data_IF_835227160496
#
_entry.id   IF_835227160496
#
_cell.length_a   1.000
_cell.length_b   1.000
_cell.length_c   1.000
_cell.angle_alpha   90.00
_cell.angle_beta   90.00
_cell.angle_gamma   90.00
#
_symmetry.space_group_name_H-M   'P 1'
#
loop_
_entity.id
_entity.type
_entity.pdbx_description
1 polymer ?
#
# COMPACT_ATOMS: atom_id res chain seq x y z
N UNK A 1 9.42 6.01 22.30
CA UNK A 1 9.88 6.70 21.25
C UNK A 1 11.23 7.23 21.47
N UNK A 2 12.17 7.48 20.81
CA UNK A 2 13.26 8.32 20.15
C UNK A 2 13.25 9.85 20.74
N UNK A 3 13.72 10.35 20.87
CA UNK A 3 13.75 12.07 20.43
C UNK A 3 14.20 12.52 19.26
N UNK A 4 13.84 13.47 18.54
CA UNK A 4 13.80 13.58 16.86
C UNK A 4 13.61 12.63 16.36
N UNK A 5 12.52 11.57 16.36
CA UNK A 5 11.80 10.50 15.82
C UNK A 5 11.28 10.69 14.17
N UNK A 6 11.76 10.63 13.45
CA UNK A 6 11.02 10.77 11.84
C UNK A 6 10.20 9.19 11.41
N UNK A 7 9.01 10.64 10.96
CA UNK A 7 8.42 9.59 10.83
C UNK A 7 7.88 10.05 8.76
N UNK A 8 7.62 8.59 7.58
CA UNK A 8 7.69 9.29 6.36
C UNK A 8 6.35 8.66 5.56
N UNK A 9 5.58 9.19 4.98
CA UNK A 9 4.60 8.61 4.24
C UNK A 9 5.15 8.39 2.64
N UNK A 10 5.16 7.51 1.90
CA UNK A 10 5.57 7.60 0.52
C UNK A 10 4.36 7.21 -0.58
N UNK A 11 4.37 7.81 -1.64
CA UNK A 11 3.39 7.39 -2.65
C UNK A 11 3.50 7.92 -4.32
N UNK A 12 3.43 7.73 -4.75
CA UNK A 12 3.92 7.66 -6.16
C UNK A 12 3.99 9.35 -6.58
N UNK A 13 2.83 9.78 -5.78
CA UNK A 13 2.66 11.28 -6.17
C UNK A 13 2.54 11.52 -4.66
N UNK A 14 2.35 13.10 -4.78
CA UNK A 14 1.75 14.31 -3.76
C UNK A 14 1.20 14.45 -3.07
N UNK A 15 -0.31 14.06 -4.12
CA UNK A 15 -1.81 14.23 -3.66
C UNK A 15 -2.01 12.71 -2.84
N UNK A 16 -1.66 11.81 -3.30
CA UNK A 16 -1.87 10.07 -2.22
C UNK A 16 -0.91 10.29 -1.58
N UNK A 17 0.09 10.64 -1.18
CA UNK A 17 1.09 10.95 -0.27
C UNK A 17 0.49 11.84 1.31
N UNK A 18 -0.22 12.91 0.78
CA UNK A 18 -0.75 14.00 1.35
C UNK A 18 -2.16 12.95 1.99
N UNK A 19 -3.04 12.61 1.74
CA UNK A 19 -3.98 11.65 1.98
C UNK A 19 -3.94 10.64 3.52
N UNK A 20 -2.78 10.11 3.32
CA UNK A 20 -2.33 9.68 4.51
C UNK A 20 -1.93 10.76 5.72
N UNK A 21 -1.56 11.72 5.05
CA UNK A 21 -1.33 12.95 6.21
C UNK A 21 -2.06 13.55 6.87
N UNK A 22 -3.42 13.83 5.58
CA UNK A 22 -4.57 14.05 6.15
C UNK A 22 -5.60 13.25 7.37
N UNK A 23 -5.52 12.17 7.11
CA UNK A 23 -5.73 11.06 7.78
C UNK A 23 -5.32 10.73 9.43
N UNK A 24 -4.09 10.92 9.29
CA UNK A 24 -3.46 11.69 10.37
C UNK A 24 -3.67 12.71 11.51
N UNK A 25 -4.12 14.06 10.68
CA UNK A 25 -4.00 14.91 11.03
C UNK A 25 -5.41 15.14 11.62
N UNK A 26 -6.56 14.35 10.93
CA UNK A 26 -7.98 14.18 11.53
C UNK A 26 -8.44 13.42 12.75
N UNK A 27 -7.38 12.52 12.46
CA UNK A 27 -7.51 11.28 13.96
C UNK A 27 -6.51 12.17 14.76
N UNK A 28 -6.14 13.20 14.67
CA UNK A 28 -5.10 13.88 15.94
C UNK A 28 -6.49 14.70 16.10
N UNK A 29 -7.38 15.24 15.09
CA UNK A 29 -7.82 16.71 15.72
C UNK A 29 -8.95 16.22 16.57
N UNK A 30 -9.35 15.16 16.19
CA UNK A 30 -10.63 14.15 17.24
C UNK A 30 -10.32 13.35 18.44
N UNK A 31 -8.81 13.53 18.75
CA UNK A 31 -8.11 13.15 19.81
C UNK A 31 -8.52 13.42 20.80
N UNK A 32 -8.42 12.71 22.04
CA UNK A 32 -7.78 13.67 23.13
C UNK A 32 -6.17 14.15 23.21
N UNK A 33 -5.23 13.10 22.50
CA UNK A 33 -3.91 13.52 22.51
C UNK A 33 -3.61 14.97 21.92
N UNK A 34 -4.40 15.60 21.36
CA UNK A 34 -4.33 16.81 21.06
C UNK A 34 -4.51 17.76 21.97
N UNK A 35 -5.56 17.59 22.96
CA UNK A 35 -4.99 19.13 24.20
C UNK A 35 -4.29 18.71 25.28
N UNK A 36 -3.73 20.22 25.75
CA UNK A 36 -2.86 20.48 26.19
C UNK A 36 -2.70 20.04 27.59
N UNK A 37 -0.97 19.58 27.57
CA UNK A 37 -0.67 19.71 28.92
C UNK A 37 -0.39 21.23 29.63
N UNK A 38 -0.62 21.64 30.85
CA UNK A 38 -0.71 23.39 30.91
C UNK A 38 -0.35 24.08 29.67
N UNK A 39 -1.51 24.21 28.83
CA UNK A 39 -1.83 25.30 27.96
C UNK A 39 -0.98 25.14 26.73
N UNK A 40 -0.53 24.39 26.37
CA UNK A 40 0.31 24.14 24.73
C UNK A 40 0.03 22.93 24.63
N UNK A 41 -0.69 23.07 22.60
CA UNK A 41 -0.67 22.14 22.16
C UNK A 41 0.33 21.19 21.75
N UNK A 42 0.66 19.71 22.10
CA UNK A 42 1.43 18.77 21.53
C UNK A 42 1.78 18.74 20.24
N UNK A 43 1.25 18.86 19.65
CA UNK A 43 0.89 18.82 18.01
C UNK A 43 1.21 20.19 17.31
N UNK A 44 2.03 20.30 16.48
CA UNK A 44 1.92 21.37 15.27
C UNK A 44 1.53 20.43 14.21
N UNK A 45 0.67 21.24 13.22
CA UNK A 45 0.04 20.23 12.30
C UNK A 45 -0.23 21.13 11.34
N UNK A 46 0.76 21.47 10.39
CA UNK A 46 1.05 21.98 9.33
C UNK A 46 0.78 21.72 7.78
N UNK A 47 0.49 22.11 6.94
CA UNK A 47 0.41 21.40 5.58
C UNK A 47 1.46 20.80 4.99
N UNK A 48 2.72 20.62 5.19
CA UNK A 48 3.95 19.88 4.74
C UNK A 48 4.51 18.87 6.18
N UNK A 49 3.74 19.42 7.29
CA UNK A 49 4.54 18.09 8.00
C UNK A 49 3.59 18.45 9.85
N UNK A 50 3.90 17.41 10.18
CA UNK A 50 3.07 17.15 11.78
C UNK A 50 4.21 17.17 12.64
N UNK A 51 4.24 18.04 13.83
CA UNK A 51 6.13 17.91 14.84
C UNK A 51 5.00 17.43 16.08
N UNK A 52 5.68 16.63 16.93
CA UNK A 52 5.09 16.36 18.06
C UNK A 52 6.16 17.32 18.94
N UNK A 53 6.00 17.83 19.69
CA UNK A 53 6.63 18.80 20.09
C UNK A 53 7.08 18.55 21.54
N UNK A 54 6.60 17.72 22.39
CA UNK A 54 7.53 17.14 23.47
C UNK A 54 8.73 16.08 23.48
N UNK A 55 8.35 15.77 22.32
CA UNK A 55 9.92 14.94 21.78
C UNK A 55 10.68 15.89 20.17
N UNK A 56 10.22 16.55 20.21
CA UNK A 56 11.11 16.87 18.52
C UNK A 56 11.01 16.04 17.34
N UNK A 57 9.90 15.09 18.16
CA UNK A 57 9.72 14.47 16.69
C UNK A 57 8.68 14.72 15.46
N UNK A 58 9.16 14.26 14.20
CA UNK A 58 8.33 15.04 12.80
C UNK A 58 7.64 13.76 11.99
N UNK A 59 6.27 13.85 11.56
CA UNK A 59 6.11 13.29 10.03
C UNK A 59 5.99 14.14 9.07
N UNK A 60 6.39 13.49 7.92
CA UNK A 60 6.22 14.58 7.05
C UNK A 60 6.00 13.68 5.37
N UNK A 61 5.20 13.89 4.62
CA UNK A 61 4.48 13.17 3.52
C UNK A 61 5.67 13.32 2.22
N UNK A 62 5.76 12.27 1.81
CA UNK A 62 7.01 12.07 0.37
C UNK A 62 6.14 11.83 -0.62
N UNK A 63 6.63 12.43 -1.87
CA UNK A 63 6.00 12.18 -3.49
C UNK A 63 7.55 11.53 -3.36
N UNK A 64 7.40 10.33 -4.39
CA UNK A 64 8.26 9.52 -5.23
C UNK A 64 9.06 10.60 -5.48
N UNK A 65 10.47 10.83 -5.41
CA UNK A 65 11.72 11.30 -6.31
C UNK A 65 13.01 10.77 -5.66
N UNK A 66 13.79 10.00 -7.01
CA UNK A 66 15.00 9.85 -6.62
C UNK A 66 16.11 10.78 -5.76
N UNK A 67 15.75 11.92 -5.79
CA UNK A 67 16.81 13.06 -5.09
C UNK A 67 15.94 13.20 -3.61
N UNK A 68 15.40 12.89 -2.96
CA UNK A 68 14.37 13.24 -1.85
C UNK A 68 14.58 12.01 -0.90
N UNK A 69 14.94 10.40 -1.03
CA UNK A 69 14.59 10.08 -0.33
C UNK A 69 16.17 9.54 0.49
N UNK A 70 17.37 9.55 -0.05
CA UNK A 70 18.70 9.55 0.56
C UNK A 70 18.57 10.49 1.98
N UNK A 71 19.45 9.89 2.87
CA UNK A 71 20.03 10.70 3.79
C UNK A 71 18.82 10.54 4.46
N UNK A 72 17.49 9.90 4.54
CA UNK A 72 16.75 9.94 5.90
C UNK A 72 16.78 9.11 6.99
N UNK A 73 16.15 9.05 8.11
CA UNK A 73 16.35 8.09 9.12
C UNK A 73 15.38 8.26 9.85
N UNK A 74 14.40 7.13 8.72
CA UNK A 74 12.89 7.20 9.24
C UNK A 74 12.64 5.96 10.90
N UNK A 75 12.08 6.37 11.51
CA UNK A 75 11.77 5.56 12.43
C UNK A 75 10.73 4.57 12.35
N UNK A 76 9.72 5.20 11.23
CA UNK A 76 8.70 3.97 10.77
C UNK A 76 8.35 5.11 9.55
N UNK A 77 8.03 4.38 8.26
CA UNK A 77 7.73 5.00 6.69
C UNK A 77 6.35 3.98 6.21
N UNK A 78 5.30 4.79 5.95
CA UNK A 78 4.45 3.76 5.28
C UNK A 78 4.57 4.06 3.63
N UNK A 79 4.68 2.76 2.82
CA UNK A 79 5.09 2.84 1.47
C UNK A 79 3.41 2.47 1.17
N UNK A 80 2.72 3.47 0.21
CA UNK A 80 1.29 2.96 -0.13
C UNK A 80 1.61 3.10 -1.81
N UNK A 81 0.74 2.48 -2.31
CA UNK A 81 0.56 2.41 -4.00
C UNK A 81 1.75 1.89 -4.65
N UNK A 82 2.39 0.72 -3.68
CA UNK A 82 3.47 0.83 -4.12
C UNK A 82 3.73 -0.22 -5.40
N UNK A 83 2.74 -0.79 -5.60
CA UNK A 83 2.54 -1.24 -7.20
C UNK A 83 2.64 -0.15 -7.89
N UNK A 84 2.72 0.98 -8.08
CA UNK A 84 2.51 2.35 -9.08
C UNK A 84 3.34 2.65 -8.93
N UNK A 85 5.16 2.11 -8.17
CA UNK A 85 6.10 2.85 -8.13
C UNK A 85 7.02 2.15 -9.72
N UNK A 86 7.50 3.51 -10.14
CA UNK A 86 8.65 2.56 -11.49
C UNK A 86 9.42 2.04 -10.81
N UNK A 87 9.95 1.85 -9.43
CA UNK A 87 10.77 1.40 -9.11
C UNK A 87 11.32 0.88 -7.35
N UNK A 88 11.96 -0.41 -7.27
CA UNK A 88 11.56 0.08 -5.69
C UNK A 88 12.54 0.69 -4.94
N UNK A 89 13.59 1.40 -5.15
CA UNK A 89 14.32 2.79 -5.09
C UNK A 89 13.46 3.30 -3.51
N UNK A 90 12.50 3.96 -3.89
CA UNK A 90 11.93 4.62 -2.83
C UNK A 90 11.63 3.39 -1.30
N UNK A 91 10.97 2.43 -1.40
CA UNK A 91 11.20 1.34 -0.31
C UNK A 91 12.58 1.11 0.34
N UNK A 92 13.44 0.83 -0.76
CA UNK A 92 15.17 0.74 -0.65
C UNK A 92 15.81 1.46 0.22
N UNK A 93 15.56 2.55 -0.20
CA UNK A 93 16.02 4.62 0.24
C UNK A 93 15.42 4.39 1.82
N UNK A 94 13.97 4.21 2.04
CA UNK A 94 13.62 3.90 3.16
C UNK A 94 14.22 3.00 4.10
N UNK A 95 13.90 1.79 3.78
CA UNK A 95 14.72 0.26 4.62
C UNK A 95 16.38 0.55 4.56
N UNK A 96 16.91 0.96 3.95
CA UNK A 96 18.28 1.76 4.20
C UNK A 96 18.61 2.28 5.33
N UNK A 97 17.66 3.85 5.43
CA UNK A 97 17.75 4.69 6.12
C UNK A 97 17.54 3.83 7.83
N UNK A 98 16.62 2.68 8.03
CA UNK A 98 16.42 2.23 9.39
C UNK A 98 17.76 1.64 9.66
N UNK A 99 18.97 1.46 8.55
CA UNK A 99 19.98 0.21 9.48
C UNK A 99 20.56 0.60 11.07
N UNK A 100 20.28 1.60 11.22
CA UNK A 100 20.98 1.90 12.27
C UNK A 100 19.79 2.58 13.57
N UNK A 101 18.52 2.23 13.22
CA UNK A 101 16.95 2.37 13.80
C UNK A 101 16.90 1.01 14.79
N UNK A 102 16.94 0.89 16.27
CA UNK A 102 16.75 0.39 17.19
C UNK A 102 14.78 -0.21 17.02
N UNK A 103 13.91 0.61 16.84
CA UNK A 103 12.85 0.43 16.87
C UNK A 103 12.11 1.16 15.72
N UNK A 104 12.72 0.45 14.74
CA UNK A 104 12.40 0.41 13.23
C UNK A 104 10.90 -0.10 13.19
N UNK A 105 9.90 0.79 12.16
CA UNK A 105 8.64 -0.43 11.56
C UNK A 105 8.88 0.27 9.92
N UNK A 106 7.75 -0.38 9.13
CA UNK A 106 8.11 0.17 7.68
C UNK A 106 6.68 -0.66 7.65
N UNK A 107 5.96 0.08 6.96
CA UNK A 107 4.31 -0.45 6.37
C UNK A 107 4.59 -0.18 4.44
N UNK A 108 4.18 -1.56 4.11
CA UNK A 108 4.15 -1.35 2.61
C UNK A 108 2.63 -1.97 2.45
N UNK A 109 1.73 -1.21 1.57
CA UNK A 109 0.57 -1.29 1.21
C UNK A 109 0.48 -1.04 -0.33
N UNK A 110 -0.18 -1.91 -0.77
CA UNK A 110 -0.82 -1.71 -2.63
C UNK A 110 -1.97 -2.34 -2.60
N UNK A 111 -2.34 -2.26 -3.53
CA UNK A 111 -3.11 -3.79 -4.75
C UNK A 111 -2.45 -4.34 -5.81
N UNK A 112 -2.90 -4.70 -6.48
CA UNK A 112 -2.35 -5.10 -7.58
C UNK A 112 -2.23 -4.33 -9.20
N UNK A 113 -1.12 -4.89 -9.53
CA UNK A 113 -1.47 -3.84 -11.11
C UNK A 113 -0.98 -4.51 -12.16
N UNK A 114 -1.30 -4.07 -13.61
CA UNK A 114 -1.09 -4.56 -14.61
C UNK A 114 0.06 -5.66 -15.49
N UNK A 115 1.17 -4.55 -14.59
CA UNK A 115 2.41 -4.66 -15.00
C UNK A 115 3.00 -5.92 -13.82
N UNK A 116 3.61 -6.59 -14.31
CA UNK A 116 3.78 -8.03 -13.14
C UNK A 116 5.32 -7.12 -12.75
N UNK A 117 5.71 -6.70 -13.70
CA UNK A 117 7.17 -6.05 -13.24
C UNK A 117 6.86 -4.92 -12.54
N UNK A 118 6.69 -5.17 -11.12
CA UNK A 118 6.60 -3.73 -10.04
C UNK A 118 7.06 -4.14 -8.39
N UNK A 119 7.42 -3.31 -7.82
CA UNK A 119 8.24 -3.39 -6.50
C UNK A 119 7.38 -3.95 -5.72
N UNK A 120 6.32 -4.07 -5.84
CA UNK A 120 5.28 -4.80 -4.90
C UNK A 120 5.19 -6.30 -4.92
N UNK A 121 5.24 -7.04 -6.43
CA UNK A 121 5.28 -8.35 -6.62
C UNK A 121 6.69 -9.03 -6.07
N UNK A 122 7.82 -7.95 -6.05
CA UNK A 122 8.91 -8.64 -5.16
C UNK A 122 8.20 -8.67 -3.56
N UNK A 123 7.85 -7.45 -2.96
CA UNK A 123 7.48 -7.95 -1.37
C UNK A 123 5.97 -8.82 -1.47
N UNK A 124 5.57 -9.11 -2.28
CA UNK A 124 4.56 -9.91 -2.17
C UNK A 124 5.16 -11.53 -2.13
N UNK A 125 6.28 -11.85 -3.33
CA UNK A 125 6.83 -12.70 -3.73
C UNK A 125 7.19 -13.28 -2.44
N UNK A 126 8.43 -12.51 -1.87
CA UNK A 126 9.11 -12.36 -0.57
C UNK A 126 7.78 -12.95 0.60
N UNK A 127 7.09 -12.23 0.87
CA UNK A 127 6.00 -12.60 1.80
C UNK A 127 5.37 -13.66 1.87
N UNK A 128 5.05 -14.13 0.55
CA UNK A 128 4.56 -15.95 0.20
C UNK A 128 5.58 -16.83 0.74
N UNK A 129 7.21 -16.45 0.43
CA UNK A 129 7.98 -17.77 0.69
C UNK A 129 7.92 -17.56 2.34
N UNK A 130 7.96 -16.71 2.71
CA UNK A 130 8.12 -16.81 4.40
C UNK A 130 6.32 -16.99 5.04
N UNK A 131 5.51 -16.85 4.73
CA UNK A 131 4.36 -17.56 5.11
C UNK A 131 4.09 -19.11 4.48
N UNK A 132 5.00 -19.51 3.40
CA UNK A 132 4.64 -20.77 3.13
C UNK A 132 6.17 -21.91 4.03
N UNK A 133 6.82 -20.76 4.92
CA UNK A 133 8.28 -21.53 5.70
C UNK A 133 9.03 -21.70 4.79
N UNK A 134 9.17 -21.02 3.57
CA UNK A 134 10.22 -21.34 2.52
C UNK A 134 11.45 -20.55 3.07
N UNK A 135 11.23 -19.43 3.65
CA UNK A 135 12.46 -18.16 4.00
C UNK A 135 11.39 -18.10 5.76
N UNK A 136 12.58 -17.69 6.69
CA UNK A 136 12.39 -17.45 7.94
C UNK A 136 12.62 -16.37 8.03
N UNK A 137 11.76 -15.72 8.59
CA UNK A 137 12.13 -13.71 8.66
C UNK A 137 10.83 -13.54 10.22
N UNK A 138 11.45 -13.70 11.28
CA UNK A 138 10.66 -13.20 12.48
C UNK A 138 10.14 -11.53 12.04
N UNK A 139 10.59 -10.94 11.68
CA UNK A 139 10.40 -9.63 11.46
C UNK A 139 9.37 -9.10 10.66
N UNK A 140 8.84 -9.72 9.51
CA UNK A 140 7.99 -9.65 8.48
C UNK A 140 6.48 -10.00 9.25
N UNK A 141 5.36 -9.48 9.26
CA UNK A 141 4.15 -9.27 9.48
C UNK A 141 3.57 -9.45 7.55
N UNK A 142 2.76 -10.13 7.03
CA UNK A 142 2.38 -10.20 5.93
C UNK A 142 0.67 -10.80 6.01
N UNK A 143 0.27 -9.36 5.29
CA UNK A 143 -1.55 -10.14 5.07
C UNK A 143 -1.92 -10.08 4.02
N UNK A 144 -2.04 -11.02 3.08
CA UNK A 144 -2.34 -11.16 1.33
C UNK A 144 -3.47 -11.19 0.98
N UNK A 145 -4.13 -10.10 0.90
CA UNK A 145 -6.00 -10.44 0.65
C UNK A 145 -5.54 -10.56 -1.51
N UNK A 146 -6.20 -12.29 -1.40
CA UNK A 146 -6.50 -12.60 -2.81
C UNK A 146 -6.57 -14.15 -2.87
N UNK A 147 -6.99 -14.28 -4.03
CA UNK A 147 -7.95 -15.64 -4.33
C UNK A 147 -7.34 -16.74 -4.45
N UNK A 148 -7.19 -17.60 -4.12
CA UNK A 148 -6.80 -19.33 -4.01
C UNK A 148 -6.87 -19.89 -5.69
N UNK A 149 -7.62 -19.28 -6.18
CA UNK A 149 -7.97 -19.88 -7.66
C UNK A 149 -8.75 -18.88 -8.13
N UNK A 150 -8.05 -18.34 -8.99
CA UNK A 150 -8.29 -16.97 -10.19
C UNK A 150 -9.38 -17.59 -11.42
N UNK A 151 -9.20 -18.78 -11.69
CA UNK A 151 -9.89 -19.38 -13.04
C UNK A 151 -11.65 -18.92 -13.08
N UNK A 152 -12.39 -18.95 -12.58
CA UNK A 152 -13.85 -18.84 -12.35
C UNK A 152 -14.26 -17.61 -11.83
N UNK A 153 -13.40 -16.75 -11.72
CA UNK A 153 -13.92 -15.04 -11.50
C UNK A 153 -15.18 -14.66 -11.73
N UNK A 154 -15.30 -14.90 -13.00
CA UNK A 154 -16.71 -14.89 -13.55
C UNK A 154 -18.16 -15.49 -12.66
N UNK A 155 -17.87 -16.40 -12.01
CA UNK A 155 -18.86 -17.20 -11.22
C UNK A 155 -18.57 -17.55 -9.90
N UNK A 156 -17.37 -17.49 -9.88
CA UNK A 156 -17.07 -18.05 -8.20
C UNK A 156 -17.03 -16.84 -7.13
N UNK A 157 -17.87 -16.61 -6.14
CA UNK A 157 -17.68 -15.50 -5.08
C UNK A 157 -16.76 -15.47 -4.23
N UNK A 158 -16.01 -16.74 -4.59
CA UNK A 158 -14.97 -16.82 -3.34
C UNK A 158 -13.64 -16.09 -4.01
N UNK A 159 -13.63 -15.53 -4.57
CA UNK A 159 -12.44 -14.72 -5.78
C UNK A 159 -12.81 -13.68 -4.77
N UNK A 160 -14.35 -13.00 -5.37
CA UNK A 160 -14.35 -11.40 -4.40
C UNK A 160 -13.97 -11.52 -3.51
N UNK A 161 -14.82 -12.22 -1.92
CA UNK A 161 -14.53 -12.37 -0.76
C UNK A 161 -13.51 -12.54 -0.53
N UNK A 162 -12.47 -13.33 -0.86
CA UNK A 162 -11.26 -13.70 -0.16
C UNK A 162 -10.32 -12.26 -0.16
N UNK A 163 -10.78 -11.58 -1.69
CA UNK A 163 -9.51 -10.50 -1.51
C UNK A 163 -10.85 -9.28 -0.85
N UNK A 164 -11.58 -9.59 -0.41
CA UNK A 164 -12.90 -8.45 0.08
C UNK A 164 -13.13 -8.28 1.16
N UNK A 165 -12.30 -9.05 2.49
CA UNK A 165 -13.16 -9.42 3.71
C UNK A 165 -14.14 -8.47 4.41
N UNK A 166 -13.93 -7.06 4.27
CA UNK A 166 -14.88 -6.23 4.61
C UNK A 166 -16.22 -6.26 4.02
N UNK A 167 -16.03 -7.25 2.84
CA UNK A 167 -17.56 -7.39 2.14
C UNK A 167 -18.16 -8.62 3.00
N UNK A 168 -17.85 -9.31 3.66
CA UNK A 168 -18.44 -10.63 4.82
C UNK A 168 -19.21 -9.32 5.62
N UNK A 169 -19.00 -8.55 6.17
CA UNK A 169 -19.63 -7.78 7.33
C UNK A 169 -20.29 -6.48 6.46
N UNK A 170 -20.23 -6.27 5.76
CA UNK A 170 -20.76 -5.04 5.19
C UNK A 170 -21.78 -5.50 3.48
N UNK A 171 -23.37 -5.88 3.46
CA UNK A 171 -24.02 -6.47 2.58
C UNK A 171 -23.78 -5.51 1.45
N UNK A 172 -23.94 -3.73 1.87
CA UNK A 172 -23.83 -2.75 0.56
C UNK A 172 -22.24 -2.92 -0.08
N UNK A 173 -21.37 -3.33 0.69
CA UNK A 173 -19.70 -3.79 -0.51
C UNK A 173 -19.86 -4.63 -1.31
N UNK A 174 -20.54 -5.50 -0.70
CA UNK A 174 -21.02 -6.98 -1.33
C UNK A 174 -21.79 -6.75 -2.41
N UNK A 175 -22.91 -6.36 -2.56
CA UNK A 175 -23.64 -5.66 -3.74
C UNK A 175 -23.00 -4.77 -4.64
N UNK A 176 -22.21 -3.83 -4.33
CA UNK A 176 -21.82 -2.97 -5.14
C UNK A 176 -20.70 -3.86 -5.90
N UNK A 177 -20.00 -4.88 -5.43
CA UNK A 177 -18.66 -5.69 -5.95
C UNK A 177 -19.08 -6.49 -6.78
N UNK A 178 -20.43 -7.26 -6.71
CA UNK A 178 -21.50 -7.76 -8.12
C UNK A 178 -21.59 -7.31 -8.80
N UNK A 179 -22.22 -5.91 -8.62
CA UNK A 179 -22.75 -5.13 -9.73
C UNK A 179 -21.25 -4.59 -10.53
N UNK A 180 -19.93 -4.91 -9.76
CA UNK A 180 -18.66 -4.25 -10.48
C UNK A 180 -18.00 -5.08 -11.14
N UNK A 181 -18.64 -6.87 -10.93
CA UNK A 181 -18.12 -7.90 -11.68
C UNK A 181 -19.30 -8.30 -12.58
N UNK A 182 -20.32 -8.05 -12.61
CA UNK A 182 -21.40 -8.07 -13.48
C UNK A 182 -20.64 -7.11 -14.85
N UNK A 183 -20.28 -5.71 -14.68
CA UNK A 183 -20.01 -5.19 -15.29
C UNK A 183 -18.57 -5.20 -16.31
N UNK A 184 -17.49 -5.90 -15.04
CA UNK A 184 -16.34 -6.63 -15.92
C UNK A 184 -16.67 -7.88 -16.99
N UNK A 185 -17.95 -8.53 -16.66
CA UNK A 185 -18.49 -9.73 -17.59
C UNK A 185 -18.67 -8.84 -18.65
N UNK A 186 -19.46 -8.21 -18.89
CA UNK A 186 -20.51 -7.22 -20.10
C UNK A 186 -19.24 -6.72 -20.63
N UNK A 187 -18.41 -6.03 -19.91
CA UNK A 187 -17.80 -5.06 -20.88
C UNK A 187 -15.92 -5.28 -20.81
N UNK A 188 -15.20 -5.68 -22.34
CA UNK A 188 -14.10 -6.38 -21.89
C UNK A 188 -13.06 -5.26 -21.26
N UNK A 189 -13.37 -3.91 -21.52
CA UNK A 189 -12.08 -2.83 -21.26
C UNK A 189 -12.44 -2.53 -19.50
N UNK A 190 -13.30 -3.10 -18.80
CA UNK A 190 -13.55 -3.18 -17.26
C UNK A 190 -12.59 -4.01 -16.52
N UNK A 191 -12.61 -5.41 -17.28
CA UNK A 191 -11.63 -6.41 -16.83
C UNK A 191 -10.77 -6.20 -16.22
N UNK A 192 -10.01 -5.85 -16.26
CA UNK A 192 -8.36 -5.01 -15.95
C UNK A 192 -8.53 -4.44 -14.61
N UNK A 193 -9.34 -3.58 -14.38
CA UNK A 193 -9.79 -2.53 -13.24
C UNK A 193 -10.29 -3.90 -12.14
N UNK A 194 -11.12 -4.01 -12.64
CA UNK A 194 -11.82 -5.10 -11.99
C UNK A 194 -11.14 -6.09 -10.99
N UNK A 195 -10.39 -6.72 -11.95
CA UNK A 195 -9.44 -8.13 -11.48
C UNK A 195 -8.40 -7.81 -10.54
N UNK A 196 -7.50 -6.46 -10.72
CA UNK A 196 -6.37 -5.75 -10.59
C UNK A 196 -6.60 -5.43 -9.13
N UNK A 197 -7.96 -4.20 -9.17
CA UNK A 197 -8.24 -3.37 -8.67
C UNK A 197 -9.12 -3.94 -7.24
N UNK A 198 -10.16 -4.75 -7.66
CA UNK A 198 -11.35 -5.45 -6.39
C UNK A 198 -11.00 -7.09 -6.53
N UNK A 199 -9.89 -7.38 -7.41
CA UNK A 199 -9.97 -9.37 -7.07
C UNK A 199 -8.61 -9.31 -6.85
N UNK A 200 -7.51 -8.09 -6.75
CA UNK A 200 -6.12 -8.49 -6.64
C UNK A 200 -5.44 -9.71 -7.42
N UNK A 201 -5.96 -9.91 -8.37
CA UNK A 201 -5.79 -10.20 -9.73
C UNK A 201 -4.69 -9.84 -10.64
N UNK A 202 -3.29 -10.03 -11.03
CA UNK A 202 -2.61 -9.60 -12.08
C UNK A 202 -3.70 -10.01 -13.17
N UNK A 203 -3.85 -9.17 -14.15
CA UNK A 203 -4.53 -9.59 -15.31
C UNK A 203 -3.99 -8.73 -16.69
N UNK A 204 -3.09 -9.09 -17.46
CA UNK A 204 -2.79 -8.82 -18.85
C UNK A 204 -3.98 -9.34 -19.90
N UNK A 205 -4.56 -8.06 -20.20
CA UNK A 205 -5.18 -8.02 -20.78
C UNK A 205 -4.70 -8.63 -22.32
N UNK A 206 -5.86 -8.80 -22.90
CA UNK A 206 -4.97 -9.26 -24.14
C UNK A 206 -4.46 -7.91 -25.21
N UNK A 207 -3.32 -8.18 -25.08
CA UNK A 207 -2.55 -6.81 -25.47
C UNK A 207 -3.16 -6.98 -27.07
N UNK A 208 -3.41 -6.11 -27.90
CA UNK A 208 -3.80 -5.56 -29.28
C UNK A 208 -2.25 -5.56 -30.04
N UNK A 209 -1.12 -6.32 -29.71
CA UNK A 209 -0.19 -6.94 -30.00
C UNK A 209 1.13 -8.18 -29.44
N UNK A 210 0.16 -8.95 -29.89
CA UNK A 210 1.12 -10.20 -29.76
C UNK A 210 1.26 -10.24 -31.52
N UNK A 211 2.40 -10.20 -31.86
CA UNK A 211 3.08 -9.96 -33.35
C UNK A 211 3.34 -11.49 -33.91
N UNK A 212 3.32 -12.33 -32.65
CA UNK A 212 3.58 -13.61 -32.86
C UNK A 212 2.65 -14.37 -32.34
N UNK A 213 1.79 -15.19 -32.58
CA UNK A 213 1.35 -16.48 -32.10
C UNK A 213 2.42 -17.32 -31.88
N UNK A 214 2.23 -17.60 -30.68
CA UNK A 214 3.30 -18.78 -29.85
C UNK A 214 2.58 -19.74 -30.48
N UNK A 215 1.91 -20.53 -30.79
CA UNK A 215 1.39 -21.45 -31.15
C UNK A 215 2.17 -21.85 -32.44
N UNK A 216 2.32 -20.75 -33.43
CA UNK A 216 2.67 -21.11 -34.37
C UNK A 216 4.59 -21.11 -34.36
N UNK A 217 5.30 -21.52 -33.87
CA UNK A 217 6.38 -21.90 -33.67
C UNK A 217 6.95 -23.30 -33.17
#
# INVERSE_FOLDING_TARGET
>A
EPRFAEFFSVAPDGALSRQIREAISQTLRSSPLVYEYKGNKRFKILRDCITFKPKSSTYVPLSYSTSRMDGRLPSAFCADEVGALPTSYAIEAMKSGQLNILNKLGFIISTKYPTIDNPFEDEVAYAKKVLDGIAEDDTLFALLYEPDDTKDWMTDDLVMRQSNPVSLEIPEIWDDLKKKRAYAIAVESARENFLTKHCNIIYQGQGTETFIDTADV
#
